data_IF_624869026674
#
_entry.id   IF_624869026674
#
_cell.length_a   1.000
_cell.length_b   1.000
_cell.length_c   1.000
_cell.angle_alpha   90.00
_cell.angle_beta   90.00
_cell.angle_gamma   90.00
#
_symmetry.space_group_name_H-M   'P 1'
#
loop_
_entity.id
_entity.type
_entity.pdbx_description
1 polymer ?
#
# COMPACT_ATOMS: atom_id res chain seq x y z
N UNK A 1 1.07 1.41 -1.96
CA UNK A 1 2.81 1.37 -0.74
C UNK A 1 3.30 0.11 -0.86
N UNK A 2 4.81 0.43 -1.84
CA UNK A 2 5.27 -0.97 -1.81
C UNK A 2 6.54 -1.24 -0.41
N UNK A 3 6.72 -2.86 -0.05
CA UNK A 3 7.87 -2.37 0.49
C UNK A 3 8.57 -3.18 -0.02
N UNK A 4 10.11 -3.27 0.68
CA UNK A 4 11.42 -4.06 -0.11
C UNK A 4 11.55 -5.69 -0.80
N UNK A 5 10.23 -6.33 -0.11
CA UNK A 5 9.81 -7.39 -0.99
C UNK A 5 8.56 -7.28 -2.28
N UNK A 6 9.18 -7.94 -3.45
CA UNK A 6 8.76 -8.18 -4.61
C UNK A 6 6.87 -8.43 -4.09
N UNK A 7 5.87 -8.18 -4.59
CA UNK A 7 4.78 -8.39 -3.93
C UNK A 7 4.16 -8.07 -2.45
N UNK A 8 4.73 -7.88 -2.01
CA UNK A 8 4.28 -7.49 -0.65
C UNK A 8 3.76 -6.04 -0.32
N UNK A 9 2.60 -5.49 0.04
CA UNK A 9 2.24 -4.40 0.54
C UNK A 9 2.05 -4.18 1.50
N UNK A 10 1.92 -3.17 1.73
CA UNK A 10 1.99 -2.38 3.60
C UNK A 10 1.06 -0.93 3.38
N UNK A 11 -0.07 -0.87 4.94
CA UNK A 11 -0.73 0.69 4.94
C UNK A 11 -1.20 0.57 6.33
N UNK A 12 -1.79 1.82 6.97
CA UNK A 12 -2.18 1.89 7.81
C UNK A 12 -1.41 2.19 9.29
N UNK A 13 -1.81 2.22 9.86
CA UNK A 13 -1.06 1.87 10.82
C UNK A 13 -0.08 1.33 11.69
N UNK A 14 0.53 0.07 10.92
CA UNK A 14 1.48 -0.76 10.69
C UNK A 14 2.78 0.12 9.72
N UNK A 15 2.37 1.22 9.26
CA UNK A 15 3.71 1.84 8.45
C UNK A 15 3.20 3.15 9.18
N UNK A 16 2.55 3.94 9.36
CA UNK A 16 2.75 5.34 10.12
C UNK A 16 2.96 5.24 11.74
N UNK A 17 1.98 4.36 12.39
CA UNK A 17 2.62 4.30 14.09
C UNK A 17 1.50 5.31 14.51
N UNK A 18 0.56 4.64 14.86
CA UNK A 18 -0.66 5.48 15.12
C UNK A 18 -1.52 6.58 14.98
N UNK A 19 -2.27 6.20 13.79
CA UNK A 19 -3.11 6.55 12.60
C UNK A 19 -4.58 6.75 12.92
N UNK A 20 -5.11 8.09 13.14
CA UNK A 20 -6.65 8.24 13.10
C UNK A 20 -7.06 7.03 11.61
N UNK A 21 -8.63 6.58 11.79
CA UNK A 21 -9.12 5.50 10.76
C UNK A 21 -8.89 6.58 9.74
N UNK A 22 -9.09 7.93 9.69
CA UNK A 22 -9.42 8.35 8.16
C UNK A 22 -8.18 8.47 7.11
N UNK A 23 -6.57 8.61 8.09
CA UNK A 23 -5.55 8.11 7.93
C UNK A 23 -5.27 6.78 7.18
N UNK A 24 -5.69 5.41 8.03
CA UNK A 24 -6.15 4.16 7.71
C UNK A 24 -6.43 4.23 6.37
N UNK A 25 -7.60 4.72 6.51
CA UNK A 25 -8.42 4.54 4.71
C UNK A 25 -7.56 5.39 3.62
N UNK A 26 -6.91 6.09 4.22
CA UNK A 26 -5.97 6.91 2.76
C UNK A 26 -4.92 6.08 2.12
N UNK A 27 -4.01 5.46 3.10
CA UNK A 27 -2.96 4.60 3.35
C UNK A 27 -3.79 3.10 2.73
N UNK A 28 -4.99 2.84 2.71
CA UNK A 28 -5.83 1.61 2.26
C UNK A 28 -5.83 1.65 0.62
N UNK A 29 -6.43 3.05 0.00
CA UNK A 29 -6.43 3.80 -0.93
C UNK A 29 -5.42 3.44 -1.67
N UNK A 30 -4.18 4.19 -1.33
CA UNK A 30 -2.68 3.95 -1.97
C UNK A 30 -2.22 2.43 -2.06
N UNK A 31 -2.21 1.96 -1.31
CA UNK A 31 -2.11 0.09 -0.89
C UNK A 31 -2.53 -0.94 -2.24
N UNK A 32 -4.25 0.23 -2.30
CA UNK A 32 -4.50 -0.93 -3.41
C UNK A 32 -4.05 -0.53 -4.80
N UNK A 33 -3.90 0.68 -4.96
CA UNK A 33 -3.73 1.57 -6.25
C UNK A 33 -2.52 0.48 -6.53
N UNK A 34 -1.75 0.83 -5.92
CA UNK A 34 -0.12 0.21 -6.01
C UNK A 34 -0.93 -1.38 -6.17
N UNK A 35 -1.50 -2.39 -5.67
CA UNK A 35 -1.68 -3.68 -5.99
C UNK A 35 -2.22 -3.92 -7.34
N UNK A 36 -3.18 -2.77 -8.10
CA UNK A 36 -4.23 -3.34 -9.08
C UNK A 36 -2.85 -2.46 -10.53
N UNK A 37 -1.89 -1.84 -10.21
CA UNK A 37 -0.62 -0.98 -10.73
C UNK A 37 0.28 -2.18 -10.84
N UNK A 38 0.41 -2.84 -9.91
CA UNK A 38 1.18 -4.06 -10.02
C UNK A 38 0.57 -5.78 -10.52
N UNK A 39 -0.72 -5.67 -10.56
CA UNK A 39 -0.98 -7.06 -11.11
C UNK A 39 -1.68 -6.45 -12.82
N UNK A 40 -1.40 -5.41 -12.76
CA UNK A 40 -1.49 -4.94 -14.50
C UNK A 40 -0.43 -4.65 -15.12
N UNK A 41 0.51 -4.37 -14.63
CA UNK A 41 1.62 -4.56 -15.13
C UNK A 41 2.79 -5.08 -14.20
N UNK A 42 3.25 -6.40 -14.47
CA UNK A 42 4.62 -6.95 -13.45
C UNK A 42 5.76 -6.07 -13.60
N UNK A 43 6.10 -5.61 -14.58
CA UNK A 43 6.62 -4.30 -15.22
C UNK A 43 7.15 -3.60 -14.28
N UNK A 44 6.00 -2.43 -13.40
CA UNK A 44 6.40 -1.51 -12.71
C UNK A 44 6.49 -2.04 -11.41
N UNK A 45 7.85 -2.92 -10.84
CA UNK A 45 8.36 -2.83 -9.63
C UNK A 45 9.62 -2.28 -9.12
#
# INVERSE_FOLDING_TARGET
MRTNKRGVFAGGDIVSGGATVILAMGAGRVAAKSIDEYLKDQSVW
#
